data_IF_507258492308
#
_entry.id   IF_507258492308
#
_cell.length_a   1.000
_cell.length_b   1.000
_cell.length_c   1.000
_cell.angle_alpha   90.00
_cell.angle_beta   90.00
_cell.angle_gamma   90.00
#
_symmetry.space_group_name_H-M   'P 1'
#
loop_
_entity.id
_entity.type
_entity.pdbx_description
1 polymer ?
#
# COMPACT_ATOMS: atom_id res chain seq x y z
N UNK A 1 67.73 -22.97 17.60
CA UNK A 1 66.84 -23.98 17.86
C UNK A 1 65.56 -22.60 18.31
N UNK A 2 64.29 -22.22 17.16
CA UNK A 2 63.25 -22.30 18.21
C UNK A 2 62.13 -22.23 16.65
N UNK A 3 60.99 -23.43 17.23
CA UNK A 3 60.39 -24.01 16.66
C UNK A 3 58.78 -23.28 16.87
N UNK A 4 58.26 -22.53 15.99
CA UNK A 4 56.59 -22.65 16.13
C UNK A 4 55.90 -23.20 14.66
N UNK A 5 55.43 -23.99 15.23
CA UNK A 5 53.96 -24.47 14.58
C UNK A 5 52.96 -23.38 14.85
N UNK A 6 52.44 -23.20 13.86
CA UNK A 6 51.01 -23.17 13.93
C UNK A 6 50.12 -23.30 13.04
N UNK A 7 48.89 -24.43 12.78
CA UNK A 7 47.97 -24.49 12.08
C UNK A 7 47.16 -23.65 12.51
N UNK A 8 46.14 -23.05 11.36
CA UNK A 8 45.30 -22.19 12.22
C UNK A 8 44.12 -22.05 10.33
N UNK A 9 43.09 -23.20 10.32
CA UNK A 9 41.86 -23.22 9.96
C UNK A 9 41.38 -22.43 8.38
N UNK A 10 41.01 -23.18 7.77
CA UNK A 10 40.05 -22.76 6.72
C UNK A 10 39.32 -21.85 7.34
N UNK A 11 38.86 -20.75 6.71
CA UNK A 11 37.65 -20.25 6.86
C UNK A 11 36.94 -20.13 5.51
N UNK A 12 35.49 -20.67 5.26
CA UNK A 12 34.74 -20.24 4.08
C UNK A 12 34.34 -19.03 3.86
N UNK A 13 34.72 -18.46 2.53
CA UNK A 13 33.63 -17.60 2.09
C UNK A 13 32.90 -17.75 1.43
N UNK A 14 31.71 -17.82 1.97
CA UNK A 14 30.58 -18.05 1.05
C UNK A 14 30.38 -16.37 0.52
N UNK A 15 29.75 -16.35 -0.66
CA UNK A 15 29.43 -14.90 -1.47
C UNK A 15 28.02 -15.38 -0.82
N UNK A 16 27.39 -13.91 -0.01
CA UNK A 16 26.22 -13.39 0.31
C UNK A 16 25.91 -12.66 -0.69
N UNK A 17 24.97 -13.00 -1.90
CA UNK A 17 24.44 -12.54 -2.77
C UNK A 17 23.25 -11.99 -1.67
N UNK A 18 23.79 -10.47 -1.98
CA UNK A 18 22.70 -9.34 -1.47
C UNK A 18 21.71 -8.73 -2.63
N UNK A 19 20.65 -10.26 -2.57
CA UNK A 19 19.56 -9.41 -3.65
C UNK A 19 18.76 -8.19 -3.50
N UNK A 20 19.39 -7.22 -3.80
CA UNK A 20 18.30 -6.14 -3.12
C UNK A 20 17.24 -5.79 -3.93
N UNK A 21 16.40 -6.37 -3.62
CA UNK A 21 14.85 -6.34 -3.78
C UNK A 21 14.66 -4.77 -3.80
N UNK A 22 15.17 -3.79 -4.89
CA UNK A 22 14.59 -2.68 -5.34
C UNK A 22 12.96 -2.66 -5.88
N UNK A 23 12.36 -2.66 -4.38
CA UNK A 23 10.82 -1.90 -4.65
C UNK A 23 10.68 -0.89 -5.52
N UNK A 24 10.57 -0.88 -6.61
CA UNK A 24 11.06 0.09 -7.97
C UNK A 24 9.65 1.08 -7.07
N UNK A 25 10.18 1.82 -6.45
CA UNK A 25 9.25 2.96 -6.22
C UNK A 25 9.16 3.79 -7.73
N UNK A 26 7.84 3.67 -7.95
CA UNK A 26 7.07 3.88 -9.03
C UNK A 26 6.60 5.72 -8.24
N UNK A 27 7.10 6.52 -9.21
CA UNK A 27 6.51 8.13 -8.92
C UNK A 27 5.23 8.33 -8.81
N UNK A 28 4.08 7.61 -8.06
CA UNK A 28 3.16 8.00 -7.61
C UNK A 28 2.82 9.25 -7.75
N UNK A 29 2.31 9.86 -8.92
CA UNK A 29 1.55 11.01 -8.40
C UNK A 29 0.38 11.36 -7.69
N UNK A 30 -0.01 11.73 -6.55
CA UNK A 30 -1.09 11.99 -5.90
C UNK A 30 -2.05 12.36 -6.28
N UNK A 31 -1.93 13.62 -6.85
CA UNK A 31 -2.93 13.97 -7.86
C UNK A 31 -3.62 13.54 -8.58
N UNK A 32 -2.89 13.03 -9.38
CA UNK A 32 -3.09 12.23 -10.41
C UNK A 32 -3.63 11.19 -10.44
N UNK A 33 -3.17 10.56 -9.69
CA UNK A 33 -3.54 9.56 -8.39
C UNK A 33 -5.09 9.41 -8.13
N UNK A 34 -5.20 10.69 -7.35
CA UNK A 34 -6.83 11.10 -6.87
C UNK A 34 -7.99 11.34 -8.09
N UNK A 35 -7.38 12.32 -9.23
CA UNK A 35 -7.80 12.60 -10.15
C UNK A 35 -8.74 10.91 -11.01
N UNK A 36 -7.86 10.02 -11.13
CA UNK A 36 -8.25 8.75 -11.61
C UNK A 36 -9.20 8.14 -11.08
N UNK A 37 -9.62 8.73 -9.84
CA UNK A 37 -10.38 8.01 -9.13
C UNK A 37 -11.55 8.98 -8.48
N UNK A 38 -11.75 10.22 -9.32
CA UNK A 38 -12.24 11.38 -8.63
C UNK A 38 -13.71 11.04 -8.50
N UNK A 39 -14.96 10.94 -7.88
CA UNK A 39 -15.88 10.28 -7.52
C UNK A 39 -16.75 8.95 -7.70
N UNK A 40 -15.30 8.38 -7.52
CA UNK A 40 -15.46 6.51 -7.20
C UNK A 40 -15.28 6.50 -6.47
N UNK A 41 -15.81 4.59 -5.37
CA UNK A 41 -15.36 4.69 -4.71
C UNK A 41 -13.88 3.43 -4.53
N UNK A 42 -13.27 3.85 -3.74
CA UNK A 42 -11.85 2.35 -4.07
C UNK A 42 -11.92 1.62 -2.56
N UNK A 43 -11.10 0.69 -3.21
CA UNK A 43 -11.20 -0.59 -2.06
C UNK A 43 -9.87 -1.45 -1.78
N UNK A 44 -8.97 -1.56 -1.29
CA UNK A 44 -7.83 -2.29 -1.53
C UNK A 44 -7.99 -4.16 -1.15
N UNK A 45 -6.98 -4.84 -2.09
CA UNK A 45 -7.54 -6.20 -1.76
C UNK A 45 -7.51 -6.46 0.08
N UNK A 46 -8.48 -7.65 0.40
CA UNK A 46 -8.43 -7.48 1.43
C UNK A 46 -7.31 -8.37 2.32
N UNK A 47 -6.46 -7.99 3.04
CA UNK A 47 -5.51 -8.55 3.59
C UNK A 47 -5.48 -8.17 5.44
N UNK A 48 -6.90 -8.28 5.94
CA UNK A 48 -7.07 -8.36 7.53
C UNK A 48 -6.30 -7.02 8.18
N UNK A 49 -6.47 -6.06 7.44
CA UNK A 49 -5.91 -4.43 7.50
C UNK A 49 -6.84 -4.11 8.67
N UNK A 50 -8.19 -4.10 8.83
CA UNK A 50 -9.24 -3.49 9.43
C UNK A 50 -9.84 -2.32 8.76
N UNK A 51 -9.47 -1.37 9.29
CA UNK A 51 -9.95 0.08 8.27
C UNK A 51 -9.83 0.37 6.85
N UNK A 52 -8.11 -0.21 6.71
CA UNK A 52 -7.64 0.16 5.63
C UNK A 52 -8.03 -1.02 4.32
N UNK A 53 -8.88 -2.46 4.80
CA UNK A 53 -9.99 -2.83 3.51
C UNK A 53 -11.48 -2.08 3.33
N UNK A 54 -11.67 -1.13 4.05
CA UNK A 54 -13.16 -0.95 4.35
C UNK A 54 -13.57 0.09 2.78
N UNK A 55 -13.86 0.64 2.07
CA UNK A 55 -14.68 1.35 1.25
C UNK A 55 -14.52 2.95 1.36
N UNK A 56 -13.75 3.50 0.32
CA UNK A 56 -13.45 4.80 0.58
C UNK A 56 -14.25 5.73 -0.96
N UNK A 57 -14.58 6.85 -0.08
CA UNK A 57 -14.79 7.65 -1.63
C UNK A 57 -13.82 8.49 -1.89
N UNK A 58 -13.18 8.69 -3.29
CA UNK A 58 -12.15 9.76 -3.56
C UNK A 58 -12.78 10.84 -4.04
N UNK A 59 -12.67 11.87 -3.58
CA UNK A 59 -13.62 13.07 -3.58
C UNK A 59 -12.31 14.36 -3.60
N UNK A 60 -12.57 15.85 -4.13
CA UNK A 60 -11.67 16.68 -4.02
C UNK A 60 -9.91 16.43 -3.64
N UNK A 61 -9.43 15.12 -4.32
CA UNK A 61 -8.43 14.90 -4.40
C UNK A 61 -7.42 13.95 -3.00
N UNK A 62 -8.77 13.85 -2.25
CA UNK A 62 -8.47 13.21 -1.24
C UNK A 62 -9.79 11.87 -1.26
N UNK A 63 -9.11 10.99 -0.46
CA UNK A 63 -9.88 9.48 -0.06
C UNK A 63 -10.84 9.61 1.15
N UNK A 64 -12.51 9.34 1.71
CA UNK A 64 -12.97 9.21 2.85
C UNK A 64 -13.30 8.17 3.33
N UNK A 65 -13.07 8.06 4.50
CA UNK A 65 -13.72 6.34 4.88
C UNK A 65 -15.03 6.72 5.00
N UNK A 66 -15.93 5.12 4.54
CA UNK A 66 -17.34 4.94 4.27
C UNK A 66 -17.17 4.25 5.69
N UNK A 67 -17.87 4.46 6.68
CA UNK A 67 -18.38 3.47 7.85
C UNK A 67 -19.38 2.60 7.15
N UNK A 68 -20.66 2.89 7.08
CA UNK A 68 -21.48 2.40 6.50
C UNK A 68 -21.92 1.78 5.57
N UNK A 69 -21.93 0.74 4.75
CA UNK A 69 -22.15 0.86 3.58
C UNK A 69 -24.01 1.70 2.96
N UNK A 70 -24.67 1.58 4.05
CA UNK A 70 -25.93 2.52 3.81
C UNK A 70 -25.68 3.61 2.86
N UNK A 71 -25.03 4.18 3.56
CA UNK A 71 -24.06 5.08 2.77
C UNK A 71 -23.95 5.24 1.41
N UNK A 72 -23.43 4.34 0.56
CA UNK A 72 -23.15 4.01 -0.55
C UNK A 72 -24.67 4.05 -1.24
N UNK A 73 -25.30 3.17 -1.28
CA UNK A 73 -27.08 3.31 -2.43
C UNK A 73 -27.60 4.34 -1.49
N UNK A 74 -27.42 5.43 -0.65
CA UNK A 74 -28.52 6.62 -0.19
C UNK A 74 -27.98 7.73 -1.33
N UNK A 75 -26.39 7.72 -1.89
CA UNK A 75 -26.00 8.89 -2.20
C UNK A 75 -25.72 8.48 -3.76
N UNK A 76 -26.02 7.30 -3.96
CA UNK A 76 -26.33 6.72 -5.85
C UNK A 76 -24.79 6.01 -6.03
N UNK A 77 -24.12 5.23 -5.32
CA UNK A 77 -23.46 4.81 -5.42
C UNK A 77 -23.48 3.01 -5.07
N UNK A 78 -23.39 2.26 -5.89
CA UNK A 78 -22.81 0.42 -5.96
C UNK A 78 -21.94 -0.38 -5.25
N UNK A 79 -22.27 -1.08 -4.41
CA UNK A 79 -21.28 -1.86 -4.27
C UNK A 79 -20.66 -2.58 -5.68
N UNK A 80 -21.33 -3.05 -6.72
CA UNK A 80 -20.47 -3.20 -8.19
C UNK A 80 -19.46 -2.35 -8.84
N UNK A 81 -19.07 -0.93 -8.36
CA UNK A 81 -19.07 0.25 -8.64
C UNK A 81 -17.44 0.28 -8.26
N UNK A 82 -17.37 -0.41 -7.15
CA UNK A 82 -16.31 -0.19 -6.37
C UNK A 82 -15.04 -0.49 -6.90
N UNK A 83 -13.60 0.55 -7.15
CA UNK A 83 -12.63 0.11 -7.82
C UNK A 83 -12.00 -0.42 -7.03
N UNK A 84 -11.25 -1.65 -7.16
CA UNK A 84 -10.17 -2.50 -6.34
C UNK A 84 -8.95 -1.67 -7.08
N UNK A 85 -7.88 -1.19 -5.93
CA UNK A 85 -6.65 -0.18 -6.07
C UNK A 85 -5.51 -0.83 -5.39
N UNK A 86 -4.29 -0.78 -6.19
CA UNK A 86 -3.15 -0.91 -5.36
C UNK A 86 -2.85 -0.51 -4.10
N UNK A 87 -2.09 -0.89 -3.08
CA UNK A 87 -1.58 -0.46 -1.59
C UNK A 87 -0.78 0.68 -1.57
N UNK A 88 0.09 1.08 -2.92
CA UNK A 88 0.79 2.17 -3.44
C UNK A 88 -0.51 3.17 -3.84
N UNK A 89 -1.11 3.16 -5.19
CA UNK A 89 -2.02 3.91 -5.46
C UNK A 89 -2.96 4.00 -4.08
N UNK A 90 -3.37 3.93 -3.20
CA UNK A 90 -4.20 3.87 -2.35
C UNK A 90 -3.34 4.95 -1.15
N UNK A 91 -2.11 4.84 -0.83
CA UNK A 91 -1.16 5.25 -0.24
C UNK A 91 -1.01 6.67 -0.26
N UNK A 92 -0.82 6.82 -1.58
CA UNK A 92 -0.70 7.83 -2.66
C UNK A 92 -1.59 8.84 -2.47
N UNK A 93 -3.29 8.62 -2.29
CA UNK A 93 -4.54 9.32 -2.15
C UNK A 93 -4.36 10.42 -0.90
N UNK A 94 -4.10 11.23 -0.13
CA UNK A 94 -4.86 11.74 0.66
C UNK A 94 -5.78 11.53 2.04
N UNK A 95 -5.81 10.74 3.30
CA UNK A 95 -7.35 10.45 3.84
C UNK A 95 -7.83 11.85 4.35
N UNK A 96 -9.06 11.58 3.97
CA UNK A 96 -9.79 13.27 5.05
C UNK A 96 -10.36 12.22 6.78
N UNK A 97 -9.76 13.68 7.19
CA UNK A 97 -10.33 13.23 8.59
C UNK A 97 -11.51 12.68 9.12
N UNK A 98 -12.46 13.12 8.35
CA UNK A 98 -14.10 13.42 8.19
C UNK A 98 -14.55 12.03 7.41
N UNK A 99 -14.81 10.82 8.48
CA UNK A 99 -15.63 9.56 7.81
C UNK A 99 -17.26 9.93 7.13
N UNK A 100 -17.63 8.98 6.07
CA UNK A 100 -18.52 9.28 5.82
C UNK A 100 -19.70 7.81 6.36
N UNK A 101 -20.96 8.38 6.86
CA UNK A 101 -21.66 7.37 7.51
C UNK A 101 -23.11 7.74 7.47
#
# INVERSE_FOLDING_TARGET
MINRRSVLRMAAVLPFVATVVACGESKIDPIKTAQKYEGKIVAQPPAGRGKEDGWYLVKGGKRRWIIDSTWLNKNGYSVQDVVTITGAEFKAIPEDPEPLK
#
